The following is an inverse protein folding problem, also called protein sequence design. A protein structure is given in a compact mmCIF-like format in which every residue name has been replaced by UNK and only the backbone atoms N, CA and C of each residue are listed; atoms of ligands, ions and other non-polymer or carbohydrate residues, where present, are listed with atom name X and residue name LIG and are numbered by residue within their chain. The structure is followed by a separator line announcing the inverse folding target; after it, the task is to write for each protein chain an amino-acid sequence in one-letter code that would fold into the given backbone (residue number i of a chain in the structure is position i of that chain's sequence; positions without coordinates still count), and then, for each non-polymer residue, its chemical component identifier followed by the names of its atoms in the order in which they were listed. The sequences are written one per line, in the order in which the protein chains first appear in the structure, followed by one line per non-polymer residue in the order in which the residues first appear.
data_IF_534047109918
#
_entry.id   IF_534047109918
#
_cell.length_a   1.000
_cell.length_b   1.000
_cell.length_c   1.000
_cell.angle_alpha   90.00
_cell.angle_beta   90.00
_cell.angle_gamma   90.00
#
_symmetry.space_group_name_H-M   'P 1'
#
loop_
_entity.id
_entity.type
_entity.pdbx_description
1 polymer ?
#
# COMPACT_ATOMS: atom_id res chain seq x y z
N UNK A 1 -16.65 37.29 -32.66
CA UNK A 1 -15.28 37.96 -31.36
C UNK A 1 -15.73 37.63 -30.45
N UNK A 2 -16.92 37.20 -29.95
CA UNK A 2 -17.46 36.17 -28.62
C UNK A 2 -16.83 35.07 -28.81
N UNK A 3 -17.09 34.13 -30.20
CA UNK A 3 -16.55 33.36 -30.73
C UNK A 3 -15.40 33.17 -30.03
N UNK A 4 -14.38 33.65 -30.20
CA UNK A 4 -13.09 33.13 -29.89
C UNK A 4 -12.25 33.15 -28.49
N UNK A 5 -13.39 34.00 -27.63
CA UNK A 5 -13.32 34.13 -26.14
C UNK A 5 -13.51 32.63 -25.98
N UNK A 6 -15.06 32.22 -26.14
CA UNK A 6 -15.31 30.96 -25.21
C UNK A 6 -14.49 30.03 -26.09
N UNK A 7 -13.78 29.79 -27.39
CA UNK A 7 -13.29 29.15 -27.81
C UNK A 7 -11.81 28.81 -26.87
N UNK A 8 -11.37 29.84 -26.31
CA UNK A 8 -10.34 30.09 -25.67
C UNK A 8 -10.76 29.05 -24.35
N UNK A 9 -11.49 29.66 -23.64
CA UNK A 9 -11.71 29.50 -22.33
C UNK A 9 -12.15 27.88 -22.37
N UNK A 10 -12.65 27.61 -23.56
CA UNK A 10 -13.30 25.71 -23.46
C UNK A 10 -11.78 25.00 -23.47
N UNK A 11 -10.85 25.60 -24.49
CA UNK A 11 -9.54 24.57 -24.78
C UNK A 11 -8.43 24.78 -22.65
N UNK A 12 -9.30 25.66 -22.20
CA UNK A 12 -8.42 26.27 -21.03
C UNK A 12 -8.73 25.20 -19.79
N UNK A 13 -10.44 24.78 -20.02
CA UNK A 13 -11.43 23.98 -19.50
C UNK A 13 -10.70 22.69 -19.13
N UNK A 14 -10.47 21.96 -20.60
CA UNK A 14 -10.31 20.63 -20.66
C UNK A 14 -8.60 20.47 -20.03
N UNK A 15 -7.92 21.80 -19.72
CA UNK A 15 -6.73 21.72 -19.37
C UNK A 15 -7.03 21.45 -17.33
N UNK A 16 -7.75 22.54 -17.26
CA UNK A 16 -7.95 22.06 -15.65
C UNK A 16 -8.59 21.27 -15.25
N UNK A 17 -9.70 20.76 -16.08
CA UNK A 17 -9.95 19.08 -15.80
C UNK A 17 -9.28 18.28 -15.53
N UNK A 18 -7.90 18.06 -16.68
CA UNK A 18 -7.27 17.13 -16.75
C UNK A 18 -6.26 17.36 -15.08
N UNK A 19 -5.74 18.58 -15.04
CA UNK A 19 -5.49 18.94 -14.10
C UNK A 19 -5.70 17.92 -12.41
N UNK A 20 -7.05 18.21 -12.46
CA UNK A 20 -7.70 17.83 -11.26
C UNK A 20 -8.10 16.44 -11.35
N UNK A 21 -8.29 16.09 -12.16
CA UNK A 21 -8.34 14.36 -12.49
C UNK A 21 -7.28 13.92 -12.20
N UNK A 22 -5.85 14.59 -12.43
CA UNK A 22 -4.49 13.85 -11.71
C UNK A 22 -4.61 14.19 -10.77
N UNK A 23 -5.01 15.13 -9.97
CA UNK A 23 -4.28 15.53 -8.49
C UNK A 23 -5.61 14.54 -7.61
N UNK A 24 -6.76 14.24 -8.28
CA UNK A 24 -7.35 13.44 -7.93
C UNK A 24 -6.71 11.71 -7.62
N UNK A 25 -6.02 11.73 -8.50
CA UNK A 25 -5.49 10.62 -9.19
C UNK A 25 -4.45 9.70 -8.12
N UNK A 26 -3.73 11.23 -8.19
CA UNK A 26 -2.84 10.94 -6.86
C UNK A 26 -2.96 10.94 -5.68
N UNK A 27 -3.96 11.60 -4.99
CA UNK A 27 -4.60 11.02 -3.52
C UNK A 27 -5.32 9.78 -3.78
N UNK A 28 -5.91 9.07 -4.65
CA UNK A 28 -6.28 7.64 -4.61
C UNK A 28 -4.80 7.11 -4.48
N UNK A 29 -4.01 7.66 -5.05
CA UNK A 29 -2.41 6.73 -5.12
C UNK A 29 -1.95 6.74 -3.53
N UNK A 30 -1.89 7.82 -3.22
CA UNK A 30 -1.33 7.75 -2.05
C UNK A 30 -2.08 6.99 -1.17
N UNK A 31 -3.80 7.26 -1.19
CA UNK A 31 -4.34 6.47 -0.34
C UNK A 31 -4.06 5.02 -0.07
N UNK A 32 -3.92 4.39 -1.41
CA UNK A 32 -3.36 3.05 -1.33
C UNK A 32 -1.83 2.48 -1.04
N UNK A 33 -1.23 3.52 -1.28
CA UNK A 33 0.08 3.75 -0.59
C UNK A 33 0.17 3.54 0.87
N UNK A 34 -0.75 4.40 1.61
CA UNK A 34 -0.71 4.33 3.28
C UNK A 34 -1.41 2.76 3.36
N UNK A 35 -2.65 2.31 2.65
CA UNK A 35 -3.23 1.08 3.25
C UNK A 35 -2.20 -0.12 3.08
N UNK A 36 -0.97 -0.09 1.57
CA UNK A 36 -0.09 -1.08 1.59
C UNK A 36 0.83 -1.29 2.75
N UNK A 37 1.38 0.14 3.30
CA UNK A 37 2.27 0.60 4.37
C UNK A 37 1.64 0.07 5.75
N UNK A 38 0.46 0.39 5.81
CA UNK A 38 -0.25 -1.19 7.03
C UNK A 38 -0.41 -2.27 7.18
N UNK A 39 -0.56 -2.85 5.91
CA UNK A 39 -0.82 -4.32 5.82
C UNK A 39 0.74 -4.74 5.89
N UNK A 40 2.01 -3.74 4.94
CA UNK A 40 3.03 -4.19 5.61
C UNK A 40 3.64 -4.43 7.15
N UNK A 41 3.29 -3.37 7.92
CA UNK A 41 3.48 -3.65 8.90
C UNK A 41 2.88 -4.78 9.96
N UNK A 42 2.02 -4.49 9.70
CA UNK A 42 1.04 -6.28 9.87
C UNK A 42 1.75 -7.78 9.49
N UNK A 43 2.22 -7.44 8.70
CA UNK A 43 2.40 -8.99 7.94
C UNK A 43 4.05 -8.77 8.81
N UNK A 44 4.57 -7.62 9.18
CA UNK A 44 5.92 -7.72 9.79
C UNK A 44 5.66 -8.29 10.96
N UNK A 45 4.35 -7.68 11.88
CA UNK A 45 4.54 -8.37 13.18
C UNK A 45 3.82 -9.69 13.09
N UNK A 46 3.11 -10.16 12.10
CA UNK A 46 2.96 -11.49 12.01
C UNK A 46 3.66 -12.29 12.14
N UNK A 47 4.97 -11.98 10.84
CA UNK A 47 6.10 -12.70 10.78
C UNK A 47 6.84 -13.01 12.32
N UNK A 48 7.04 -11.97 12.94
CA UNK A 48 7.90 -12.13 14.18
C UNK A 48 7.32 -13.20 15.25
N UNK A 49 5.87 -13.25 15.31
CA UNK A 49 5.25 -13.93 16.02
C UNK A 49 5.31 -15.59 15.44
N UNK A 50 5.24 -15.63 14.20
CA UNK A 50 5.50 -17.07 13.28
C UNK A 50 7.12 -17.49 14.28
N UNK A 51 7.81 -16.53 13.38
CA UNK A 51 9.62 -16.92 13.69
C UNK A 51 9.35 -17.38 14.90
N UNK A 52 9.12 -16.82 16.91
CA UNK A 52 9.19 -16.43 17.80
C UNK A 52 8.53 -18.40 17.81
N UNK A 53 7.56 -18.44 17.66
CA UNK A 53 6.42 -19.87 17.58
C UNK A 53 7.37 -20.82 17.29
N UNK A 54 8.27 -20.76 15.87
CA UNK A 54 9.39 -21.97 14.89
C UNK A 54 10.09 -21.89 16.15
N UNK A 55 10.73 -20.83 16.33
CA UNK A 55 12.05 -21.43 16.99
C UNK A 55 11.45 -21.91 18.36
N UNK A 56 10.42 -21.88 19.41
CA UNK A 56 9.95 -23.13 20.44
C UNK A 56 9.72 -23.96 19.71
N UNK A 57 9.45 -23.96 18.65
CA UNK A 57 8.95 -25.07 18.11
C UNK A 57 9.91 -26.38 17.95
N UNK A 58 11.37 -25.91 17.66
CA UNK A 58 12.57 -26.65 17.02
C UNK A 58 13.17 -26.84 18.45
N UNK A 59 13.29 -25.68 20.11
CA UNK A 59 13.55 -26.15 21.07
C UNK A 59 12.85 -27.92 21.61
N UNK A 60 11.72 -27.84 21.22
CA UNK A 60 10.60 -28.75 21.83
C UNK A 60 11.22 -30.27 21.03
N UNK A 61 11.54 -29.83 19.73
CA UNK A 61 11.95 -31.25 18.57
C UNK A 61 13.28 -31.32 19.61
N UNK A 62 14.17 -31.08 20.14
CA UNK A 62 15.70 -31.31 20.48
C UNK A 62 15.13 -32.05 21.48
N UNK A 63 14.58 -31.60 22.30
CA UNK A 63 13.69 -32.06 23.59
C UNK A 63 13.34 -33.25 23.56
N UNK A 64 12.46 -33.50 22.93
CA UNK A 64 12.22 -34.93 21.94
C UNK A 64 13.20 -35.88 21.94
N UNK A 65 14.28 -35.23 20.81
CA UNK A 65 14.96 -36.00 20.26
C UNK A 65 16.06 -37.26 21.72
N UNK A 66 16.06 -35.99 21.89
CA UNK A 66 16.79 -36.43 23.86
C UNK A 66 16.31 -37.68 24.25
N UNK A 67 14.87 -37.78 24.20
CA UNK A 67 14.42 -39.05 25.08
C UNK A 67 14.32 -40.46 23.98
N UNK A 68 14.36 -39.94 22.33
CA UNK A 68 14.18 -40.84 21.85
C UNK A 68 15.48 -41.89 21.29
N UNK A 69 16.78 -41.28 21.70
CA UNK A 69 18.17 -42.18 21.68
C UNK A 69 17.99 -43.83 21.77
#
# INVERSE_FOLDING_TARGET
MNDFKQRRENILGVFNQAKSDLEALNADIQNQIEANQQQIAALSSQNQELAALKSNNESSIKTFSKFFK
#
